data_IF_810672152066
#
_entry.id   IF_810672152066
#
_cell.length_a   1.000
_cell.length_b   1.000
_cell.length_c   1.000
_cell.angle_alpha   90.00
_cell.angle_beta   90.00
_cell.angle_gamma   90.00
#
_symmetry.space_group_name_H-M   'P 1'
#
loop_
_entity.id
_entity.type
_entity.pdbx_description
1 polymer ?
#
# COMPACT_ATOMS: atom_id res chain seq x y z
N UNK A 1 28.64 -46.01 -8.68
CA UNK A 1 27.52 -45.84 -8.22
C UNK A 1 26.99 -44.58 -8.85
N UNK A 2 26.31 -44.68 -10.19
CA UNK A 2 25.49 -43.81 -10.87
C UNK A 2 24.23 -43.52 -10.22
N UNK A 3 24.50 -42.13 -10.68
CA UNK A 3 23.32 -41.65 -9.67
C UNK A 3 21.48 -41.45 -10.18
N UNK A 4 20.62 -42.04 -9.92
CA UNK A 4 19.31 -41.59 -10.26
C UNK A 4 18.40 -40.69 -9.54
N UNK A 5 18.63 -39.34 -10.02
CA UNK A 5 18.58 -38.50 -8.97
C UNK A 5 16.86 -38.36 -8.91
N UNK A 6 16.22 -38.50 -8.08
CA UNK A 6 15.18 -38.13 -7.80
C UNK A 6 14.92 -36.58 -7.57
N UNK A 7 13.84 -35.83 -7.91
CA UNK A 7 13.69 -34.75 -7.46
C UNK A 7 12.75 -34.24 -6.55
N UNK A 8 13.02 -34.30 -5.36
CA UNK A 8 11.88 -33.82 -4.79
C UNK A 8 11.81 -32.28 -4.37
N UNK A 9 10.99 -31.45 -4.36
CA UNK A 9 10.91 -29.99 -4.90
C UNK A 9 11.65 -28.57 -4.34
N UNK A 10 12.24 -28.17 -5.15
CA UNK A 10 12.22 -26.61 -5.18
C UNK A 10 11.67 -25.89 -6.00
N UNK A 11 11.29 -24.84 -5.99
CA UNK A 11 10.58 -23.89 -6.99
C UNK A 11 11.51 -23.93 -8.31
N UNK A 12 10.50 -23.87 -9.79
CA UNK A 12 10.68 -24.23 -10.71
C UNK A 12 12.06 -23.60 -11.65
N UNK A 13 12.63 -22.87 -11.33
CA UNK A 13 13.62 -22.39 -11.43
C UNK A 13 15.21 -22.77 -11.36
N UNK A 14 15.46 -23.40 -10.21
CA UNK A 14 16.63 -24.45 -9.61
C UNK A 14 16.42 -25.81 -10.46
N UNK A 15 15.22 -26.36 -10.90
CA UNK A 15 15.38 -27.38 -11.57
C UNK A 15 16.12 -27.21 -12.74
N UNK A 16 15.39 -26.04 -13.38
CA UNK A 16 16.25 -25.75 -15.17
C UNK A 16 17.84 -25.45 -15.10
N UNK A 17 18.14 -24.80 -13.89
CA UNK A 17 19.35 -24.38 -14.03
C UNK A 17 20.24 -25.87 -13.82
N UNK A 18 19.94 -26.24 -12.73
CA UNK A 18 20.73 -27.52 -12.60
C UNK A 18 20.60 -28.77 -14.00
N UNK A 19 19.32 -29.17 -14.21
CA UNK A 19 19.53 -29.54 -15.38
C UNK A 19 19.87 -29.24 -16.68
N UNK A 20 20.48 -27.75 -16.71
CA UNK A 20 21.29 -27.48 -17.63
C UNK A 20 22.64 -27.42 -17.40
N UNK A 21 23.08 -27.52 -16.11
CA UNK A 21 24.39 -27.79 -15.99
C UNK A 21 24.84 -29.15 -15.86
N UNK A 22 24.30 -29.94 -15.39
CA UNK A 22 24.13 -31.63 -16.22
C UNK A 22 24.20 -31.75 -17.75
N UNK A 23 23.35 -31.40 -18.60
CA UNK A 23 23.62 -30.94 -19.94
C UNK A 23 25.05 -30.78 -20.34
N UNK A 24 25.58 -29.25 -19.94
CA UNK A 24 26.63 -28.76 -20.00
C UNK A 24 27.86 -29.63 -19.80
N UNK A 25 27.88 -30.30 -18.93
CA UNK A 25 29.50 -30.62 -18.49
C UNK A 25 29.32 -32.51 -18.57
N UNK A 26 28.31 -33.16 -19.66
CA UNK A 26 28.69 -34.51 -19.87
C UNK A 26 28.10 -34.57 -21.46
N UNK A 27 29.02 -35.65 -22.19
CA UNK A 27 28.78 -35.53 -23.40
C UNK A 27 27.42 -36.47 -23.35
N UNK A 28 26.98 -36.05 -24.88
CA UNK A 28 25.56 -36.67 -25.63
C UNK A 28 25.40 -37.77 -25.67
N UNK A 29 26.75 -39.04 -25.65
CA UNK A 29 26.27 -39.81 -25.56
C UNK A 29 26.56 -41.10 -24.17
N UNK A 30 25.92 -40.40 -23.21
CA UNK A 30 26.04 -40.80 -21.78
C UNK A 30 24.38 -40.74 -21.41
N UNK A 31 23.41 -40.52 -22.37
CA UNK A 31 22.34 -40.26 -22.03
C UNK A 31 21.45 -41.61 -23.32
N UNK A 32 20.50 -42.04 -21.87
CA UNK A 32 19.79 -43.30 -22.81
C UNK A 32 17.99 -42.81 -23.20
N UNK A 33 16.97 -43.00 -23.80
CA UNK A 33 15.72 -43.23 -23.84
C UNK A 33 15.63 -43.99 -23.38
N UNK A 34 14.26 -43.46 -22.13
CA UNK A 34 13.65 -44.39 -21.67
C UNK A 34 12.16 -44.38 -22.21
N UNK A 35 11.49 -44.89 -22.62
CA UNK A 35 9.96 -45.57 -23.31
C UNK A 35 9.29 -45.40 -22.44
N UNK A 36 7.95 -44.23 -22.63
CA UNK A 36 7.31 -43.24 -22.03
C UNK A 36 6.11 -44.48 -21.16
N UNK A 37 6.17 -45.54 -21.36
CA UNK A 37 5.20 -46.65 -20.39
C UNK A 37 6.55 -46.64 -19.77
N UNK A 38 7.64 -46.77 -19.48
CA UNK A 38 8.44 -47.17 -18.11
C UNK A 38 9.10 -46.24 -17.78
N UNK A 39 8.95 -44.75 -18.06
CA UNK A 39 9.13 -43.58 -17.24
C UNK A 39 8.51 -43.73 -16.18
N UNK A 40 9.28 -43.49 -15.31
CA UNK A 40 8.52 -43.71 -13.66
C UNK A 40 7.90 -42.12 -13.63
N UNK A 41 8.66 -40.65 -14.34
CA UNK A 41 7.80 -39.35 -14.13
C UNK A 41 6.33 -39.29 -14.78
N UNK A 42 5.72 -40.83 -15.73
CA UNK A 42 4.58 -40.96 -16.62
C UNK A 42 3.44 -40.29 -15.51
N UNK A 43 3.14 -41.08 -14.44
CA UNK A 43 2.04 -40.95 -13.25
C UNK A 43 1.81 -39.46 -12.61
N UNK A 44 3.57 -38.78 -12.76
CA UNK A 44 3.25 -37.48 -12.19
C UNK A 44 2.88 -36.25 -12.92
N UNK A 45 3.50 -36.69 -14.52
CA UNK A 45 3.23 -35.62 -15.19
C UNK A 45 1.02 -35.49 -15.33
N UNK A 46 0.47 -36.43 -15.49
CA UNK A 46 -0.50 -37.19 -15.33
C UNK A 46 -1.83 -36.63 -14.12
N UNK A 47 -1.14 -36.54 -13.40
CA UNK A 47 -1.91 -36.19 -12.08
C UNK A 47 -2.36 -37.24 -11.28
N UNK A 48 -1.79 -38.36 -11.34
CA UNK A 48 -2.61 -39.66 -10.66
C UNK A 48 -2.51 -39.87 -8.98
N UNK A 49 -3.71 -40.26 -8.91
CA UNK A 49 -3.77 -40.93 -7.15
C UNK A 49 -2.53 -41.95 -6.53
N UNK A 50 -2.46 -41.35 -5.17
CA UNK A 50 -1.39 -41.41 -4.60
C UNK A 50 -1.15 -43.16 -4.59
N UNK A 51 -2.30 -43.74 -4.94
CA UNK A 51 -2.28 -45.41 -4.11
C UNK A 51 -1.59 -46.23 -5.11
N UNK A 52 -1.58 -44.96 -6.57
CA UNK A 52 -1.18 -46.23 -7.66
C UNK A 52 0.68 -45.93 -7.72
N UNK A 53 1.06 -45.41 -6.74
CA UNK A 53 2.46 -44.93 -6.61
C UNK A 53 3.49 -46.36 -5.84
N UNK A 54 2.65 -46.98 -5.02
CA UNK A 54 2.78 -47.71 -4.40
C UNK A 54 2.79 -49.15 -5.77
N UNK A 55 2.71 -49.58 -6.50
CA UNK A 55 2.04 -50.81 -7.26
C UNK A 55 3.17 -50.37 -8.67
N UNK A 56 3.68 -49.05 -8.93
CA UNK A 56 4.21 -48.49 -10.21
C UNK A 56 6.11 -48.05 -9.75
N UNK A 57 6.72 -48.30 -11.42
CA UNK A 57 8.13 -47.90 -11.22
C UNK A 57 8.64 -47.00 -10.36
N UNK A 58 7.82 -46.22 -9.82
CA UNK A 58 8.22 -44.54 -9.17
C UNK A 58 9.79 -44.89 -8.35
N UNK A 59 9.29 -45.94 -7.68
CA UNK A 59 10.51 -46.22 -6.52
C UNK A 59 11.89 -46.56 -6.82
N UNK A 60 11.34 -47.89 -7.66
CA UNK A 60 12.20 -49.29 -8.21
C UNK A 60 12.68 -48.99 -9.66
N UNK A 61 12.17 -47.88 -10.25
CA UNK A 61 12.84 -47.75 -11.79
C UNK A 61 12.24 -48.83 -12.86
N UNK A 62 12.61 -48.53 -13.94
CA UNK A 62 12.48 -49.82 -14.67
C UNK A 62 13.58 -51.04 -14.43
N UNK A 63 13.90 -52.37 -14.73
CA UNK A 63 14.26 -53.48 -14.63
C UNK A 63 15.64 -53.62 -14.99
N UNK A 64 15.75 -52.92 -16.70
CA UNK A 64 16.64 -53.04 -16.86
C UNK A 64 17.44 -51.55 -16.27
N UNK A 65 17.01 -51.00 -15.72
CA UNK A 65 18.77 -49.90 -14.66
C UNK A 65 19.56 -51.01 -13.83
N UNK A 66 18.62 -51.82 -13.20
CA UNK A 66 19.66 -53.08 -12.74
C UNK A 66 20.46 -53.82 -13.33
N UNK A 67 20.64 -54.00 -14.49
CA UNK A 67 21.32 -54.81 -15.67
C UNK A 67 22.52 -54.09 -15.79
N UNK A 68 23.72 -54.98 -16.18
CA UNK A 68 25.01 -54.28 -16.32
C UNK A 68 24.85 -53.06 -17.71
N UNK A 69 25.77 -51.80 -17.62
CA UNK A 69 25.09 -50.71 -18.99
C UNK A 69 25.24 -51.67 -20.09
N UNK A 70 25.48 -52.89 -20.59
CA UNK A 70 25.45 -53.49 -22.14
C UNK A 70 24.15 -53.76 -22.38
N UNK A 71 23.44 -54.34 -21.80
CA UNK A 71 21.92 -54.41 -21.65
C UNK A 71 20.85 -53.91 -21.79
N UNK A 72 21.29 -52.71 -21.28
CA UNK A 72 20.53 -51.07 -21.20
C UNK A 72 20.14 -51.22 -22.78
N UNK A 73 18.42 -51.15 -23.29
CA UNK A 73 18.39 -51.09 -24.28
C UNK A 73 18.60 -49.55 -25.00
N UNK A 74 19.16 -50.29 -26.47
CA UNK A 74 20.12 -49.30 -27.27
C UNK A 74 19.02 -48.69 -28.38
N UNK A 75 17.46 -47.98 -27.89
CA UNK A 75 16.90 -47.20 -29.13
C UNK A 75 17.91 -45.57 -29.37
N UNK A 76 18.33 -46.27 -30.02
CA UNK A 76 18.64 -45.63 -31.55
C UNK A 76 17.63 -44.77 -32.07
N UNK A 77 16.61 -43.96 -30.85
CA UNK A 77 16.15 -42.94 -31.78
C UNK A 77 16.66 -41.91 -32.75
N UNK A 78 16.25 -42.42 -34.39
CA UNK A 78 16.51 -41.32 -35.12
C UNK A 78 15.72 -40.14 -34.62
N UNK A 79 16.20 -39.23 -34.45
CA UNK A 79 15.50 -38.04 -33.24
C UNK A 79 15.33 -37.12 -35.19
N UNK A 80 13.74 -37.02 -35.65
CA UNK A 80 14.04 -36.51 -36.54
C UNK A 80 14.15 -34.78 -36.33
N UNK A 81 15.23 -34.22 -36.62
CA UNK A 81 15.44 -32.80 -36.20
C UNK A 81 14.91 -31.78 -36.58
N UNK A 82 13.92 -31.79 -37.25
CA UNK A 82 13.01 -30.83 -38.01
C UNK A 82 12.00 -30.40 -36.77
N UNK A 83 11.73 -31.47 -35.63
CA UNK A 83 11.03 -31.52 -34.58
C UNK A 83 11.64 -30.64 -33.38
N UNK A 84 12.71 -30.86 -33.20
CA UNK A 84 13.45 -30.34 -32.35
C UNK A 84 13.54 -28.90 -32.60
N UNK A 85 13.56 -28.58 -33.91
CA UNK A 85 14.23 -27.38 -34.00
C UNK A 85 12.73 -26.54 -33.99
N UNK A 86 11.82 -26.87 -34.11
CA UNK A 86 10.18 -26.29 -33.65
C UNK A 86 10.39 -25.59 -32.34
N UNK A 87 10.38 -27.13 -31.14
CA UNK A 87 10.61 -27.00 -30.14
C UNK A 87 11.61 -26.27 -29.42
N UNK A 88 12.52 -25.67 -30.15
CA UNK A 88 14.02 -24.89 -29.52
C UNK A 88 13.65 -23.86 -29.58
N UNK A 89 13.23 -23.29 -28.08
CA UNK A 89 13.20 -21.82 -28.02
C UNK A 89 14.43 -21.13 -28.58
N UNK A 90 14.02 -20.04 -29.33
CA UNK A 90 15.07 -19.60 -30.14
C UNK A 90 16.22 -18.65 -28.98
N UNK A 91 17.08 -18.81 -28.61
CA UNK A 91 18.17 -18.73 -27.94
C UNK A 91 18.25 -17.16 -28.39
N UNK A 92 17.69 -16.42 -27.46
CA UNK A 92 17.86 -15.32 -28.26
C UNK A 92 19.33 -14.43 -27.45
N UNK A 93 20.57 -14.69 -28.31
CA UNK A 93 21.58 -13.60 -27.72
C UNK A 93 21.49 -12.49 -27.83
N UNK A 94 20.88 -11.81 -26.68
CA UNK A 94 21.35 -10.40 -26.51
C UNK A 94 22.63 -9.59 -26.44
N UNK A 95 22.77 -9.49 -27.64
CA UNK A 95 24.07 -8.48 -27.94
C UNK A 95 23.64 -6.67 -27.16
N UNK A 96 24.11 -6.65 -25.85
CA UNK A 96 24.22 -5.46 -25.34
C UNK A 96 25.18 -4.94 -25.57
N UNK A 97 24.79 -4.11 -27.28
CA UNK A 97 25.06 -3.19 -27.83
C UNK A 97 24.75 -1.80 -26.89
N UNK A 98 25.50 -1.21 -25.95
CA UNK A 98 25.47 -0.68 -25.40
C UNK A 98 25.46 1.03 -26.08
N UNK A 99 23.69 1.23 -26.58
CA UNK A 99 23.53 2.56 -27.16
C UNK A 99 23.34 3.59 -26.08
N UNK A 100 24.80 3.92 -26.18
CA UNK A 100 24.89 5.37 -24.82
C UNK A 100 24.24 6.56 -25.86
N UNK A 101 23.30 6.20 -25.86
CA UNK A 101 21.98 7.56 -25.19
C UNK A 101 21.96 7.81 -24.39
N UNK A 102 22.48 9.03 -23.29
CA UNK A 102 22.91 9.92 -22.22
C UNK A 102 21.22 10.25 -22.02
N UNK A 103 20.37 10.20 -20.89
CA UNK A 103 19.40 10.92 -20.70
C UNK A 103 19.79 12.45 -20.61
N UNK A 104 19.17 13.59 -21.33
CA UNK A 104 19.52 14.44 -20.91
C UNK A 104 19.62 15.38 -19.89
N UNK A 105 20.94 15.51 -19.68
CA UNK A 105 20.85 16.61 -17.68
C UNK A 105 19.26 17.20 -17.18
N UNK A 106 19.11 17.80 -17.77
CA UNK A 106 17.69 19.12 -17.97
C UNK A 106 16.98 17.90 -17.68
N UNK A 107 16.24 16.85 -18.09
CA UNK A 107 15.48 16.28 -17.84
C UNK A 107 15.29 15.53 -16.57
N UNK A 108 16.53 15.36 -15.68
CA UNK A 108 16.83 14.99 -14.68
C UNK A 108 16.69 16.44 -13.12
N UNK A 109 17.22 17.38 -14.18
CA UNK A 109 17.30 18.33 -12.81
C UNK A 109 16.06 19.01 -12.51
N UNK A 110 15.27 19.24 -13.02
CA UNK A 110 14.16 19.59 -12.86
C UNK A 110 13.08 19.01 -12.71
N UNK A 111 12.31 19.06 -11.39
CA UNK A 111 11.37 18.53 -10.50
C UNK A 111 9.87 18.89 -10.88
N UNK A 112 9.26 19.70 -11.81
CA UNK A 112 8.83 19.76 -12.37
C UNK A 112 8.43 19.61 -13.99
N UNK A 113 7.64 18.79 -14.25
CA UNK A 113 7.31 18.51 -15.94
C UNK A 113 7.08 19.73 -16.61
N UNK A 114 5.72 20.49 -16.45
CA UNK A 114 5.39 21.49 -17.16
C UNK A 114 7.58 22.77 -17.38
N UNK A 115 8.05 22.52 -16.56
CA UNK A 115 9.25 23.54 -16.40
C UNK A 115 10.12 22.52 -17.27
N UNK A 116 10.49 21.20 -17.39
CA UNK A 116 10.74 20.53 -18.08
C UNK A 116 10.81 20.65 -19.79
N UNK A 117 8.75 20.59 -19.97
CA UNK A 117 8.95 21.20 -21.11
C UNK A 117 9.38 22.36 -21.73
N UNK A 118 8.68 23.06 -20.91
CA UNK A 118 8.97 24.90 -21.09
C UNK A 118 10.73 24.87 -21.64
N UNK A 119 11.18 24.52 -20.81
CA UNK A 119 13.35 24.56 -21.19
C UNK A 119 13.71 24.15 -22.22
N UNK A 120 12.82 22.74 -22.68
CA UNK A 120 13.14 22.07 -24.08
C UNK A 120 12.67 23.22 -25.33
N UNK A 121 11.54 23.62 -25.24
CA UNK A 121 11.27 24.20 -25.70
C UNK A 121 11.70 25.34 -26.14
N UNK A 122 12.49 26.30 -25.25
CA UNK A 122 12.95 27.24 -25.58
C UNK A 122 14.63 27.01 -26.02
N UNK A 123 15.05 25.78 -25.87
CA UNK A 123 16.21 25.06 -26.38
C UNK A 123 16.35 25.16 -28.25
N UNK A 124 15.17 24.45 -28.28
CA UNK A 124 14.36 24.12 -29.74
C UNK A 124 14.59 25.42 -30.70
N UNK A 125 13.83 26.37 -29.83
CA UNK A 125 13.66 27.71 -30.60
C UNK A 125 14.56 28.76 -30.91
N UNK A 126 15.89 28.10 -29.57
CA UNK A 126 17.02 28.78 -29.74
C UNK A 126 17.91 28.54 -30.84
N UNK A 127 18.05 27.20 -31.02
CA UNK A 127 18.69 26.54 -31.98
C UNK A 127 18.15 26.55 -32.97
N UNK A 128 16.69 27.11 -33.72
CA UNK A 128 15.89 27.18 -34.87
C UNK A 128 16.46 28.45 -34.89
N UNK A 129 16.50 29.52 -33.96
CA UNK A 129 16.77 31.10 -34.37
C UNK A 129 18.24 31.20 -34.97
N UNK A 130 19.35 30.46 -33.99
CA UNK A 130 20.54 30.74 -33.97
C UNK A 130 21.04 30.12 -36.41
N UNK A 131 20.12 29.04 -36.38
CA UNK A 131 19.96 28.90 -38.09
C UNK A 131 19.52 29.97 -38.95
N UNK A 132 19.06 30.91 -38.34
CA UNK A 132 17.94 32.29 -39.30
C UNK A 132 18.87 33.35 -38.73
N UNK A 133 18.51 34.47 -40.07
CA UNK A 133 18.92 35.16 -40.39
C UNK A 133 18.29 36.51 -39.11
N UNK A 134 18.42 37.30 -38.56
CA UNK A 134 17.73 38.06 -37.20
C UNK A 134 16.57 38.32 -37.42
N UNK A 135 15.95 39.20 -38.90
CA UNK A 135 14.32 39.13 -39.39
C UNK A 135 13.59 38.36 -39.12
N UNK A 136 14.06 36.65 -39.51
CA UNK A 136 13.30 35.59 -39.42
C UNK A 136 13.15 34.94 -38.30
N UNK A 137 13.73 35.54 -36.97
CA UNK A 137 13.74 34.65 -35.66
C UNK A 137 12.68 35.36 -35.11
N UNK A 138 12.18 34.23 -34.32
CA UNK A 138 10.65 33.94 -33.29
C UNK A 138 11.12 34.26 -32.26
N UNK A 139 10.26 35.73 -31.70
CA UNK A 139 10.65 36.75 -31.03
C UNK A 139 8.83 36.53 -30.13
N UNK A 140 9.09 36.87 -28.68
CA UNK A 140 8.20 36.47 -27.99
C UNK A 140 7.97 35.22 -27.32
N UNK A 141 6.75 35.22 -26.36
CA UNK A 141 6.17 33.78 -25.92
C UNK A 141 6.77 32.90 -26.59
N UNK A 142 6.68 31.31 -25.74
CA UNK A 142 5.90 30.16 -26.47
C UNK A 142 4.82 29.98 -27.24
N UNK A 143 5.00 29.40 -28.60
CA UNK A 143 3.68 29.10 -28.84
C UNK A 143 3.29 27.71 -28.14
N UNK A 144 1.78 27.03 -28.74
CA UNK A 144 1.34 25.95 -28.26
C UNK A 144 2.35 24.75 -28.72
N UNK A 145 2.77 25.04 -30.35
CA UNK A 145 3.31 23.88 -31.34
C UNK A 145 4.55 23.65 -30.92
N UNK A 146 4.70 24.77 -30.09
CA UNK A 146 6.75 24.36 -29.79
C UNK A 146 6.74 23.74 -28.41
N UNK A 147 6.12 23.97 -27.56
CA UNK A 147 5.32 23.06 -26.31
C UNK A 147 4.97 21.35 -26.92
N UNK A 148 3.86 21.55 -27.57
CA UNK A 148 3.86 20.09 -28.09
C UNK A 148 5.20 19.63 -28.83
N UNK A 149 6.00 20.18 -29.62
CA UNK A 149 6.98 19.53 -30.02
C UNK A 149 7.97 19.32 -29.10
N UNK A 150 8.03 20.06 -28.36
CA UNK A 150 9.74 19.90 -27.03
C UNK A 150 9.03 18.17 -26.79
N UNK A 151 7.61 18.43 -26.29
CA UNK A 151 7.30 16.85 -25.35
C UNK A 151 7.28 15.95 -26.30
N UNK A 152 7.10 15.70 -27.83
CA UNK A 152 6.94 14.87 -28.53
C UNK A 152 8.77 14.35 -28.81
N UNK A 153 9.48 15.10 -28.94
CA UNK A 153 10.89 15.30 -29.24
C UNK A 153 11.66 14.74 -28.02
N UNK A 154 11.04 15.22 -26.47
CA UNK A 154 11.83 14.11 -25.47
C UNK A 154 11.42 12.93 -24.86
N UNK A 155 10.00 12.76 -25.67
CA UNK A 155 9.35 10.64 -25.59
C UNK A 155 10.28 10.74 -26.92
N UNK A 156 10.65 10.69 -28.13
CA UNK A 156 11.53 10.04 -28.85
C UNK A 156 13.03 9.56 -28.22
N UNK A 157 13.54 10.34 -27.64
CA UNK A 157 14.77 10.78 -27.06
C UNK A 157 14.75 9.11 -25.89
N UNK A 158 13.62 9.63 -25.09
CA UNK A 158 13.42 8.49 -23.78
C UNK A 158 13.20 7.05 -24.47
N UNK A 159 12.48 7.06 -25.43
CA UNK A 159 11.99 5.58 -25.97
C UNK A 159 13.32 5.04 -26.99
N UNK A 160 14.05 5.76 -27.63
CA UNK A 160 14.88 5.64 -28.05
C UNK A 160 16.27 4.84 -27.19
N UNK A 161 16.05 5.52 -26.07
CA UNK A 161 17.03 4.84 -25.21
C UNK A 161 16.72 3.98 -24.42
N UNK A 162 15.29 3.69 -24.01
CA UNK A 162 14.41 2.68 -22.96
C UNK A 162 14.19 1.75 -23.85
N UNK A 163 13.66 1.48 -25.50
CA UNK A 163 13.16 0.74 -26.06
C UNK A 163 14.08 0.88 -27.63
N UNK A 164 15.16 0.67 -27.48
CA UNK A 164 16.55 0.35 -28.60
C UNK A 164 15.99 -0.43 -29.46
N UNK A 165 15.49 -2.04 -29.17
CA UNK A 165 15.31 -2.65 -30.10
C UNK A 165 12.95 -2.95 -30.21
N UNK A 166 12.73 -2.94 -31.44
CA UNK A 166 11.59 -3.84 -31.87
C UNK A 166 10.98 -4.64 -30.97
N UNK A 167 11.84 -5.33 -30.72
CA UNK A 167 11.83 -6.53 -29.75
C UNK A 167 11.22 -6.36 -28.26
N UNK A 168 11.58 -5.57 -27.97
CA UNK A 168 11.68 -5.16 -26.55
C UNK A 168 10.55 -5.17 -25.76
N UNK A 169 9.35 -5.54 -26.63
CA UNK A 169 7.43 -5.71 -26.38
C UNK A 169 6.97 -7.51 -26.48
N UNK A 170 7.20 -8.07 -26.00
CA UNK A 170 6.79 -9.84 -26.15
C UNK A 170 5.38 -9.65 -26.22
N UNK A 171 5.01 -8.98 -25.82
CA UNK A 171 3.25 -9.22 -25.35
C UNK A 171 2.75 -7.61 -25.79
N UNK A 172 3.12 -7.04 -26.10
CA UNK A 172 2.43 -5.45 -26.49
C UNK A 172 2.75 -5.86 -28.33
N UNK A 173 1.70 -5.01 -29.02
CA UNK A 173 1.72 -4.55 -30.20
C UNK A 173 1.72 -3.19 -30.70
N UNK A 174 3.16 -2.68 -30.55
CA UNK A 174 3.76 -1.78 -30.34
C UNK A 174 3.96 -0.99 -32.28
N UNK A 175 3.58 -0.04 -32.46
CA UNK A 175 3.58 0.67 -33.80
C UNK A 175 4.71 1.58 -33.79
N UNK A 176 5.17 2.04 -34.98
CA UNK A 176 5.58 3.11 -34.65
C UNK A 176 4.99 4.26 -35.80
N UNK A 177 4.63 5.55 -35.38
CA UNK A 177 4.09 6.15 -36.31
C UNK A 177 4.83 7.14 -37.11
N UNK A 178 4.07 8.28 -37.88
CA UNK A 178 4.76 8.83 -39.22
C UNK A 178 5.52 9.50 -38.58
N UNK A 179 5.92 10.35 -36.81
CA UNK A 179 6.53 11.18 -36.56
C UNK A 179 8.07 9.93 -36.20
N UNK A 180 7.62 8.64 -36.39
CA UNK A 180 9.18 8.47 -34.95
C UNK A 180 8.64 8.13 -33.79
N UNK A 181 7.21 7.97 -33.12
CA UNK A 181 6.89 7.92 -31.73
C UNK A 181 5.78 6.25 -31.95
N UNK A 182 6.68 5.12 -30.64
CA UNK A 182 6.20 4.04 -30.39
C UNK A 182 5.08 4.45 -29.59
N UNK A 183 3.79 3.24 -30.04
CA UNK A 183 2.71 3.59 -29.98
C UNK A 183 1.99 2.14 -29.61
N UNK A 184 1.19 1.96 -28.67
CA UNK A 184 0.73 0.74 -28.54
C UNK A 184 -0.61 1.17 -29.59
N UNK A 185 -1.20 -0.16 -30.24
CA UNK A 185 -1.94 -0.55 -30.64
C UNK A 185 -2.98 -1.61 -29.74
N UNK A 186 -4.08 -0.85 -29.43
CA UNK A 186 -4.72 -1.14 -28.65
C UNK A 186 -6.03 -2.63 -29.29
N UNK A 187 -7.20 -2.81 -28.60
CA UNK A 187 -7.74 -4.32 -29.12
C UNK A 187 -8.68 -2.93 -29.80
N UNK A 188 -9.80 -1.43 -29.72
CA UNK A 188 -10.43 -0.91 -29.65
C UNK A 188 -10.43 -0.27 -31.34
N UNK A 189 -9.56 -0.79 -32.04
CA UNK A 189 -9.00 0.19 -33.46
C UNK A 189 -10.18 0.23 -34.13
N UNK A 190 -11.27 -0.11 -34.14
CA UNK A 190 -12.39 0.62 -35.07
C UNK A 190 -13.61 1.20 -34.56
N UNK A 191 -12.95 1.71 -33.16
CA UNK A 191 -14.57 2.73 -32.71
C UNK A 191 -12.88 4.31 -33.05
N UNK A 192 -14.31 5.18 -33.52
CA UNK A 192 -14.55 6.46 -33.86
C UNK A 192 -14.12 7.31 -32.67
N UNK A 193 -13.02 7.26 -32.02
CA UNK A 193 -12.22 7.81 -30.85
C UNK A 193 -11.27 8.86 -31.30
N UNK A 194 -10.74 9.62 -30.00
CA UNK A 194 -9.67 9.98 -30.32
C UNK A 194 -8.09 8.80 -30.48
N UNK A 195 -7.40 9.36 -31.42
CA UNK A 195 -5.86 8.60 -32.18
C UNK A 195 -5.37 8.40 -30.65
N UNK A 196 -5.09 9.42 -29.89
CA UNK A 196 -4.13 8.52 -29.31
C UNK A 196 -4.27 8.39 -27.95
N UNK A 197 -5.73 8.06 -27.73
CA UNK A 197 -6.44 7.68 -27.03
C UNK A 197 -6.66 5.28 -27.08
N UNK A 198 -6.75 5.52 -28.92
CA UNK A 198 -6.62 4.39 -29.86
C UNK A 198 -5.33 3.66 -29.85
N UNK A 199 -4.07 4.41 -30.11
CA UNK A 199 -2.71 4.22 -30.22
C UNK A 199 -1.92 5.24 -29.54
N UNK A 200 -2.29 4.55 -27.95
CA UNK A 200 -1.88 5.72 -26.70
C UNK A 200 0.28 5.47 -26.97
N UNK A 201 0.69 6.44 -26.65
CA UNK A 201 1.90 6.46 -26.71
C UNK A 201 3.06 5.75 -25.37
N UNK A 202 4.09 4.84 -26.08
CA UNK A 202 4.59 4.22 -25.11
C UNK A 202 5.43 4.46 -24.21
N UNK A 203 5.49 4.30 -23.23
CA UNK A 203 6.43 5.35 -22.01
C UNK A 203 7.14 4.84 -21.00
N UNK A 204 8.34 4.43 -20.75
CA UNK A 204 8.95 3.56 -19.92
C UNK A 204 8.58 4.12 -18.16
N UNK A 205 8.15 2.97 -17.60
CA UNK A 205 7.67 3.86 -16.09
C UNK A 205 8.74 3.81 -15.20
N UNK A 206 10.24 3.12 -15.49
CA UNK A 206 11.49 3.31 -14.61
C UNK A 206 12.02 5.18 -14.92
N UNK A 207 11.81 5.30 -16.24
CA UNK A 207 12.20 7.13 -16.21
C UNK A 207 11.81 7.78 -15.00
N UNK A 208 12.33 8.79 -15.17
CA UNK A 208 12.40 10.54 -13.70
C UNK A 208 11.53 11.22 -15.09
N UNK A 209 11.63 11.27 -16.16
CA UNK A 209 11.00 12.02 -17.05
C UNK A 209 8.81 11.59 -16.42
N UNK A 210 8.82 10.14 -16.66
CA UNK A 210 7.41 9.56 -17.15
C UNK A 210 7.05 9.91 -15.18
N UNK A 211 7.77 9.55 -14.33
CA UNK A 211 7.59 9.74 -13.50
C UNK A 211 6.84 11.54 -13.09
N UNK A 212 8.21 12.42 -13.36
CA UNK A 212 7.51 13.70 -13.21
C UNK A 212 6.07 13.82 -14.25
N UNK A 213 5.82 13.46 -15.70
CA UNK A 213 4.19 13.55 -15.88
C UNK A 213 3.42 13.31 -15.48
N UNK A 214 3.47 11.86 -14.75
CA UNK A 214 2.51 11.14 -13.39
C UNK A 214 2.30 12.11 -12.80
N UNK A 215 3.08 12.53 -11.77
CA UNK A 215 2.90 13.58 -10.69
C UNK A 215 2.48 14.28 -10.75
N UNK A 216 2.44 15.18 -12.05
CA UNK A 216 1.83 16.58 -13.17
C UNK A 216 0.36 16.07 -13.16
N UNK A 217 0.27 15.11 -13.90
CA UNK A 217 -1.61 14.71 -13.47
C UNK A 217 -1.56 14.42 -12.42
N UNK A 218 -1.19 13.83 -11.55
CA UNK A 218 -1.88 13.56 -10.35
C UNK A 218 -2.05 15.10 -9.33
N UNK A 219 -1.24 16.22 -9.39
CA UNK A 219 -1.50 17.02 -9.32
C UNK A 219 -2.34 17.82 -9.52
N UNK A 220 -2.75 18.34 -11.10
CA UNK A 220 -4.09 19.15 -11.49
C UNK A 220 -5.01 18.45 -11.45
N UNK A 221 -5.05 16.74 -11.62
CA UNK A 221 -6.43 16.07 -11.26
C UNK A 221 -6.75 16.26 -9.69
N UNK A 222 -6.75 17.38 -9.03
CA UNK A 222 -7.30 17.44 -7.54
C UNK A 222 -6.45 16.15 -6.13
N UNK A 223 -5.39 15.62 -6.73
CA UNK A 223 -4.53 14.45 -5.91
C UNK A 223 -5.35 13.45 -6.41
N UNK A 224 -5.77 13.25 -7.64
CA UNK A 224 -6.51 11.51 -8.35
C UNK A 224 -6.15 10.39 -7.40
N UNK A 225 -6.73 9.63 -6.76
CA UNK A 225 -6.31 8.56 -6.50
C UNK A 225 -5.48 7.69 -7.61
N UNK A 226 -5.03 6.30 -7.75
CA UNK A 226 -3.86 5.01 -8.49
C UNK A 226 -5.61 5.06 -9.83
N UNK A 227 -6.33 4.46 -9.15
CA UNK A 227 -7.37 3.79 -10.55
C UNK A 227 -7.68 5.15 -11.58
N UNK A 228 -8.23 6.31 -10.93
CA UNK A 228 -8.10 7.36 -11.72
C UNK A 228 -7.66 7.80 -12.62
N UNK A 229 -6.54 8.09 -11.58
CA UNK A 229 -5.30 8.55 -12.66
C UNK A 229 -4.97 7.66 -13.59
N UNK A 230 -4.65 6.68 -13.52
CA UNK A 230 -4.22 5.39 -14.37
C UNK A 230 -5.48 5.50 -15.55
N UNK A 231 -6.66 5.94 -15.53
CA UNK A 231 -7.20 5.90 -16.05
C UNK A 231 -6.71 7.01 -17.43
N UNK A 232 -6.76 8.55 -16.56
CA UNK A 232 -6.81 9.84 -16.97
C UNK A 232 -5.11 9.34 -18.22
N UNK A 233 -4.45 8.84 -17.51
CA UNK A 233 -2.90 8.96 -17.80
C UNK A 233 -3.07 7.29 -19.05
N UNK A 234 -4.01 6.86 -19.54
CA UNK A 234 -4.14 5.85 -20.41
C UNK A 234 -5.43 6.79 -21.86
N UNK A 235 -5.78 7.48 -21.22
CA UNK A 235 -6.16 8.56 -22.59
C UNK A 235 -4.78 8.98 -23.82
N UNK A 236 -3.89 8.82 -23.35
CA UNK A 236 -2.93 9.15 -24.26
C UNK A 236 -1.84 8.61 -23.98
N UNK A 237 -1.32 8.06 -22.85
CA UNK A 237 0.04 7.08 -22.27
C UNK A 237 -0.40 5.84 -22.08
N UNK A 238 0.75 4.83 -22.38
CA UNK A 238 0.40 3.36 -22.26
C UNK A 238 2.20 3.35 -21.41
N UNK A 239 2.05 3.57 -20.19
CA UNK A 239 2.75 3.23 -19.24
C UNK A 239 3.21 1.86 -19.18
N UNK A 240 4.73 1.97 -19.04
CA UNK A 240 5.02 0.14 -18.74
C UNK A 240 4.96 -0.46 -17.57
N UNK A 241 4.36 -1.08 -16.88
CA UNK A 241 4.42 -1.46 -15.70
C UNK A 241 3.28 0.13 -14.50
N UNK A 242 2.69 0.99 -15.19
CA UNK A 242 1.74 1.81 -15.20
C UNK A 242 1.35 2.10 -13.55
N UNK A 243 0.54 0.83 -13.51
CA UNK A 243 0.05 0.59 -12.23
C UNK A 243 1.10 0.91 -10.74
N UNK A 244 1.92 0.14 -11.00
CA UNK A 244 3.23 0.07 -10.07
C UNK A 244 3.33 1.40 -9.96
N UNK A 245 4.10 2.23 -10.64
CA UNK A 245 4.58 3.29 -10.83
C UNK A 245 3.42 4.50 -10.19
N UNK A 246 2.45 4.40 -11.09
CA UNK A 246 1.46 5.74 -10.53
C UNK A 246 1.28 5.09 -9.02
N UNK A 247 1.26 4.04 -8.19
CA UNK A 247 0.50 3.71 -7.33
C UNK A 247 2.29 4.16 -6.12
N UNK A 248 3.40 3.89 -6.59
CA UNK A 248 4.44 4.47 -5.90
C UNK A 248 4.56 6.47 -5.90
N UNK A 249 3.69 6.70 -6.71
CA UNK A 249 3.97 8.35 -6.84
C UNK A 249 2.86 8.85 -5.71
N UNK A 250 1.86 8.63 -5.95
CA UNK A 250 0.77 8.40 -5.10
C UNK A 250 0.99 8.41 -3.64
N UNK A 251 1.81 7.64 -3.54
CA UNK A 251 2.08 7.02 -2.07
C UNK A 251 2.68 7.75 -1.64
N UNK A 252 3.74 8.22 -2.54
CA UNK A 252 5.15 9.43 -1.79
C UNK A 252 4.36 10.61 -2.08
N UNK A 253 3.39 10.71 -2.57
CA UNK A 253 2.73 12.32 -2.12
C UNK A 253 2.34 12.63 -0.57
N UNK A 254 3.52 13.69 0.01
CA UNK A 254 3.07 13.73 0.72
C UNK A 254 1.58 14.32 1.42
N UNK A 255 0.96 15.37 0.79
CA UNK A 255 -0.05 15.74 0.65
C UNK A 255 -1.11 14.80 0.67
N UNK A 256 -1.13 13.95 0.10
CA UNK A 256 -1.89 12.04 0.16
C UNK A 256 -1.72 11.73 1.56
N UNK A 257 -0.83 11.22 1.54
CA UNK A 257 -0.24 10.93 2.97
C UNK A 257 -0.83 11.43 4.44
N UNK A 258 -0.80 12.56 4.60
CA UNK A 258 -1.52 13.66 5.45
C UNK A 258 -3.09 13.21 5.81
N UNK A 259 -3.55 13.61 4.39
CA UNK A 259 -4.82 13.07 4.20
C UNK A 259 -5.32 11.76 4.51
N UNK A 260 -4.68 10.62 4.05
CA UNK A 260 -4.75 9.54 4.58
C UNK A 260 -4.16 9.06 5.92
N UNK A 261 -3.75 9.87 6.74
CA UNK A 261 -2.88 9.21 8.37
C UNK A 261 -5.13 9.50 9.08
N UNK A 262 -4.65 8.39 9.64
CA UNK A 262 -5.63 7.68 10.74
C UNK A 262 -4.79 8.51 11.71
N UNK A 263 -5.75 8.62 12.86
CA UNK A 263 -5.39 9.11 14.56
C UNK A 263 -4.61 7.10 14.21
N UNK A 264 -3.51 6.84 15.83
CA UNK A 264 -3.24 5.84 15.99
C UNK A 264 -4.35 5.20 16.74
N UNK A 265 -5.12 4.29 15.80
CA UNK A 265 -5.88 3.45 16.81
C UNK A 265 -5.33 2.84 18.17
N UNK A 266 -6.22 3.60 19.57
CA UNK A 266 -5.69 2.45 20.45
C UNK A 266 -6.50 1.28 20.69
N UNK A 267 -5.41 0.36 21.03
CA UNK A 267 -6.35 -0.68 21.61
C UNK A 267 -7.52 -0.40 22.98
N UNK A 268 -8.04 -1.18 22.64
CA UNK A 268 -9.45 -1.24 23.67
C UNK A 268 -8.32 -1.32 25.06
N UNK A 269 -8.75 -0.16 25.52
CA UNK A 269 -8.33 -0.17 27.41
C UNK A 269 -9.29 -1.31 28.34
N UNK A 270 -8.19 -1.92 28.84
CA UNK A 270 -9.38 -2.47 30.30
C UNK A 270 -10.21 -1.75 30.85
N UNK A 271 -11.56 -2.30 31.16
CA UNK A 271 -12.42 -1.03 32.19
C UNK A 271 -11.19 -1.14 33.76
N UNK A 272 -11.55 -0.05 34.46
CA UNK A 272 -10.77 0.21 35.90
C UNK A 272 -12.14 -1.01 36.59
N UNK A 273 -11.01 -1.60 37.33
CA UNK A 273 -11.62 -2.54 38.94
C UNK A 273 -12.72 -1.90 39.25
N UNK A 274 -12.64 -0.80 39.87
CA UNK A 274 -13.84 -0.06 40.25
C UNK A 274 -15.46 -0.03 39.36
N UNK A 275 -15.61 -0.07 37.93
CA UNK A 275 -16.54 -0.35 36.93
C UNK A 275 -16.78 -2.04 37.04
N UNK A 276 -15.96 -2.98 37.44
CA UNK A 276 -16.09 -4.61 37.10
C UNK A 276 -16.24 -5.41 38.21
N UNK A 277 -15.74 -4.72 39.25
CA UNK A 277 -15.88 -5.51 40.69
C UNK A 277 -17.50 -5.40 41.04
N UNK A 278 -18.21 -6.43 42.24
CA UNK A 278 -19.30 -5.97 42.56
C UNK A 278 -18.10 -4.90 43.62
N UNK A 279 -19.68 -4.05 44.17
CA UNK A 279 -19.66 -3.09 45.22
C UNK A 279 -21.22 -2.61 45.40
N UNK A 280 -21.13 -1.88 46.48
CA UNK A 280 -22.57 -1.55 47.05
C UNK A 280 -23.14 -0.74 46.14
N UNK A 281 -24.28 -0.39 46.26
CA UNK A 281 -25.20 0.67 45.33
C UNK A 281 -24.31 1.96 45.79
N UNK A 282 -23.87 2.86 44.93
CA UNK A 282 -23.61 4.17 45.40
C UNK A 282 -22.45 3.98 45.72
N UNK A 283 -21.20 2.86 45.97
CA UNK A 283 -20.15 2.59 46.57
C UNK A 283 -18.81 3.95 45.38
N UNK A 284 -19.28 3.25 44.22
CA UNK A 284 -18.29 4.21 43.76
C UNK A 284 -19.09 4.70 42.67
N UNK A 285 -19.33 6.10 42.74
CA UNK A 285 -20.47 7.09 42.09
C UNK A 285 -19.33 7.96 40.97
N UNK A 286 -19.65 8.24 39.73
CA UNK A 286 -19.08 9.18 38.72
C UNK A 286 -20.29 10.77 39.07
N UNK A 287 -19.47 11.48 39.13
CA UNK A 287 -20.40 12.88 39.39
C UNK A 287 -19.63 13.62 38.19
N UNK A 288 -21.32 14.19 37.85
CA UNK A 288 -21.25 15.16 36.64
C UNK A 288 -22.08 16.31 36.77
N UNK A 289 -21.69 18.03 36.04
CA UNK A 289 -22.70 18.30 35.87
C UNK A 289 -23.18 19.37 35.07
N UNK A 290 -24.65 18.95 34.92
CA UNK A 290 -25.80 19.11 33.97
C UNK A 290 -25.78 20.84 34.08
N UNK A 291 -25.58 21.07 32.53
CA UNK A 291 -25.76 22.50 32.05
C UNK A 291 -26.97 23.43 33.30
N UNK A 292 -27.10 24.71 32.72
CA UNK A 292 -27.56 25.49 33.17
C UNK A 292 -29.21 25.40 33.16
N UNK A 293 -30.21 25.32 34.18
CA UNK A 293 -31.21 25.02 34.33
C UNK A 293 -31.65 26.69 34.36
N UNK A 294 -33.41 26.94 34.44
CA UNK A 294 -33.92 28.46 35.39
C UNK A 294 -35.02 27.54 35.96
N UNK A 295 -35.41 27.86 36.78
CA UNK A 295 -35.93 27.37 38.02
C UNK A 295 -37.39 28.92 38.01
N UNK A 296 -38.57 28.27 38.49
CA UNK A 296 -39.78 29.62 37.94
C UNK A 296 -38.76 30.62 38.91
N UNK A 297 -38.82 31.76 38.20
CA UNK A 297 -38.28 33.03 38.67
C UNK A 297 -37.02 33.60 38.22
N UNK A 298 -36.97 32.94 37.02
CA UNK A 298 -35.47 33.23 36.55
C UNK A 298 -34.20 32.64 36.87
N UNK A 299 -34.07 32.24 38.28
CA UNK A 299 -32.67 31.44 39.25
C UNK A 299 -32.08 30.81 37.79
N UNK A 300 -30.86 31.38 38.08
CA UNK A 300 -30.06 30.24 36.76
C UNK A 300 -29.51 28.77 38.24
N UNK A 301 -29.84 27.33 37.88
CA UNK A 301 -29.58 26.42 38.54
C UNK A 301 -29.11 25.49 38.18
N UNK A 302 -28.00 24.30 38.53
CA UNK A 302 -27.93 23.52 37.68
C UNK A 302 -27.53 22.17 38.71
N UNK A 303 -27.62 20.83 37.87
CA UNK A 303 -28.36 19.60 38.58
C UNK A 303 -27.01 19.03 38.63
N UNK A 304 -26.24 18.57 39.72
CA UNK A 304 -25.49 17.46 40.69
C UNK A 304 -25.85 16.22 39.95
N UNK A 305 -25.45 15.64 39.20
CA UNK A 305 -25.28 14.31 38.32
C UNK A 305 -24.71 13.67 39.50
N UNK A 306 -25.17 12.56 40.03
CA UNK A 306 -24.49 11.39 41.37
C UNK A 306 -24.17 10.41 40.57
N UNK A 307 -24.16 9.53 39.40
CA UNK A 307 -24.66 7.47 38.74
C UNK A 307 -23.54 7.32 39.66
N UNK A 308 -24.08 5.74 39.97
CA UNK A 308 -23.91 4.19 40.52
C UNK A 308 -22.95 4.09 39.36
N UNK A 309 -21.63 3.52 39.22
CA UNK A 309 -20.65 3.31 38.10
C UNK A 309 -21.04 1.57 37.41
N UNK A 310 -21.72 1.00 38.90
CA UNK A 310 -21.41 -0.63 38.75
C UNK A 310 -23.46 -0.57 38.75
N UNK A 311 -24.30 0.14 38.94
CA UNK A 311 -25.67 -0.40 38.74
C UNK A 311 -26.03 0.52 37.62
N UNK A 312 -25.46 1.73 37.52
CA UNK A 312 -25.96 2.87 36.50
C UNK A 312 -26.92 3.73 37.14
N UNK A 313 -27.30 3.54 38.44
CA UNK A 313 -28.44 4.40 39.25
C UNK A 313 -28.19 5.38 39.54
N UNK A 314 -29.57 6.67 39.19
CA UNK A 314 -28.59 8.23 39.12
C UNK A 314 -29.61 9.22 40.18
N UNK A 315 -28.90 9.56 41.38
CA UNK A 315 -29.20 10.22 41.55
C UNK A 315 -29.19 11.91 41.42
N UNK A 316 -29.90 12.38 41.65
CA UNK A 316 -30.06 14.20 40.91
C UNK A 316 -30.42 14.97 41.88
N UNK A 317 -29.16 15.74 42.27
CA UNK A 317 -29.66 16.98 43.28
C UNK A 317 -29.60 18.50 42.31
N UNK A 318 -30.63 19.67 42.98
CA UNK A 318 -30.73 20.71 42.61
C UNK A 318 -29.64 21.80 42.94
N UNK A 319 -28.53 22.58 42.51
CA UNK A 319 -28.16 23.50 43.51
C UNK A 319 -28.14 24.91 42.36
N UNK A 320 -28.42 25.97 43.05
CA UNK A 320 -28.68 27.57 42.69
C UNK A 320 -27.49 28.17 42.97
N UNK A 321 -25.90 27.21 43.07
CA UNK A 321 -24.56 27.91 43.14
C UNK A 321 -23.69 27.09 42.46
N UNK A 322 -22.56 27.08 41.48
CA UNK A 322 -21.37 26.77 40.77
C UNK A 322 -20.57 26.97 41.83
N UNK A 323 -20.15 27.71 43.13
CA UNK A 323 -19.53 27.75 44.17
C UNK A 323 -19.07 26.05 45.11
N UNK A 324 -17.92 25.72 44.82
CA UNK A 324 -17.76 24.32 45.84
C UNK A 324 -17.94 24.35 47.02
N UNK A 325 -18.35 24.80 47.86
CA UNK A 325 -18.94 24.70 49.39
C UNK A 325 -20.50 24.84 49.11
N UNK A 326 -21.26 25.65 48.14
CA UNK A 326 -22.88 25.44 48.01
C UNK A 326 -23.31 24.52 47.52
N UNK A 327 -22.40 23.96 46.24
CA UNK A 327 -22.65 23.51 45.00
C UNK A 327 -22.28 21.72 45.54
N UNK A 328 -20.91 21.77 45.97
CA UNK A 328 -20.44 19.73 46.38
C UNK A 328 -20.84 19.71 47.13
N UNK A 329 -20.54 20.24 48.74
CA UNK A 329 -20.64 20.25 49.77
C UNK A 329 -22.05 19.88 50.09
N UNK A 330 -23.06 20.70 50.54
CA UNK A 330 -24.59 20.17 50.28
C UNK A 330 -25.27 19.28 49.43
N UNK A 331 -24.64 19.53 48.38
CA UNK A 331 -25.39 17.96 47.44
C UNK A 331 -24.99 16.95 47.88
N UNK A 332 -23.38 16.84 48.46
CA UNK A 332 -22.71 15.71 48.78
C UNK A 332 -23.40 14.92 50.59
N UNK A 333 -23.54 16.25 51.15
CA UNK A 333 -24.16 15.72 51.99
C UNK A 333 -25.24 15.03 52.50
N UNK A 334 -26.38 15.58 51.37
CA UNK A 334 -27.47 15.54 51.20
C UNK A 334 -27.64 14.14 50.65
N UNK A 335 -26.53 13.81 49.63
CA UNK A 335 -26.23 12.12 49.34
C UNK A 335 -26.26 11.05 49.84
N UNK A 336 -24.92 11.68 51.09
CA UNK A 336 -24.19 10.55 52.06
C UNK A 336 -25.94 10.16 52.86
N UNK A 337 -26.63 11.46 53.19
CA UNK A 337 -27.90 11.19 54.27
C UNK A 337 -28.74 10.38 53.56
N UNK A 338 -28.87 10.36 52.02
CA UNK A 338 -29.69 9.50 51.55
C UNK A 338 -29.45 8.15 51.01
N UNK A 339 -28.63 8.00 50.86
CA UNK A 339 -28.02 7.23 50.04
C UNK A 339 -26.80 6.36 50.25
N UNK A 340 -25.42 6.63 51.67
CA UNK A 340 -24.70 6.34 52.31
C UNK A 340 -23.43 7.12 51.50
N UNK A 341 -22.74 7.04 52.12
CA UNK A 341 -21.27 7.17 51.93
C UNK A 341 -20.28 6.43 51.06
N UNK A 342 -20.03 7.65 50.13
CA UNK A 342 -18.93 6.88 48.88
C UNK A 342 -18.11 6.48 49.07
N UNK A 343 -17.64 5.23 48.33
CA UNK A 343 -16.24 5.21 48.74
C UNK A 343 -15.23 5.71 47.64
N UNK A 344 -15.44 6.02 46.95
CA UNK A 344 -14.79 6.56 45.13
C UNK A 344 -15.75 7.73 44.66
N UNK A 345 -14.99 8.35 44.35
CA UNK A 345 -15.68 9.43 43.60
C UNK A 345 -14.94 9.83 41.90
N UNK A 346 -15.86 9.44 40.81
CA UNK A 346 -15.17 10.13 39.59
C UNK A 346 -15.69 11.02 39.16
N UNK A 347 -14.70 12.04 38.88
CA UNK A 347 -15.32 13.47 38.31
C UNK A 347 -14.22 14.12 36.54
N UNK A 348 -14.62 14.75 36.07
CA UNK A 348 -13.86 15.21 35.38
C UNK A 348 -13.21 16.59 36.00
N UNK A 349 -11.96 16.85 35.14
CA UNK A 349 -11.25 17.71 35.72
C UNK A 349 -11.42 19.56 35.74
N UNK A 350 -12.69 19.48 35.86
CA UNK A 350 -13.75 20.86 36.05
C UNK A 350 -12.86 21.91 37.80
N UNK A 351 -13.00 23.03 37.29
CA UNK A 351 -12.27 24.08 38.52
C UNK A 351 -13.08 23.42 39.60
N UNK A 352 -14.27 23.39 39.44
CA UNK A 352 -15.35 23.63 40.70
C UNK A 352 -15.20 21.91 41.55
N UNK A 353 -15.08 21.03 40.68
CA UNK A 353 -14.41 19.76 41.35
C UNK A 353 -13.37 19.74 41.98
N UNK A 354 -12.31 19.84 41.79
CA UNK A 354 -10.82 20.13 41.86
C UNK A 354 -10.77 21.11 43.30
N UNK A 355 -11.95 22.30 43.41
CA UNK A 355 -12.33 22.86 44.21
C UNK A 355 -12.90 22.25 45.27
N UNK A 356 -13.73 21.49 45.19
CA UNK A 356 -14.64 20.34 45.92
C UNK A 356 -13.61 19.26 46.13
N UNK A 357 -12.34 19.00 45.61
CA UNK A 357 -11.08 18.07 46.52
C UNK A 357 -10.55 18.46 47.16
N UNK A 358 -10.25 19.55 46.84
CA UNK A 358 -9.38 20.39 48.14
C UNK A 358 -10.24 20.51 49.49
N UNK A 359 -11.76 21.03 49.33
CA UNK A 359 -12.54 21.26 50.49
C UNK A 359 -12.96 19.87 52.07
N UNK A 360 -13.12 18.88 50.79
CA UNK A 360 -14.00 17.51 50.63
C UNK A 360 -12.37 16.69 52.02
N UNK A 361 -11.28 16.61 51.33
CA UNK A 361 -9.74 16.58 52.10
C UNK A 361 -9.62 17.13 53.30
N UNK A 362 -10.10 18.20 53.60
CA UNK A 362 -9.87 19.10 54.84
C UNK A 362 -10.83 18.34 55.87
N UNK A 363 -12.44 18.11 55.26
CA UNK A 363 -13.24 17.87 55.93
C UNK A 363 -13.20 16.08 56.31
N UNK A 364 -13.08 15.05 55.81
CA UNK A 364 -12.83 13.93 55.66
C UNK A 364 -12.07 13.67 56.99
N UNK A 365 -10.74 14.66 56.74
CA UNK A 365 -9.79 14.40 57.44
C UNK A 365 -9.92 14.58 59.10
N UNK A 366 -11.10 16.02 59.49
CA UNK A 366 -11.49 16.50 61.19
C UNK A 366 -12.33 15.05 61.17
N UNK A 367 -13.22 14.58 60.60
CA UNK A 367 -13.91 13.62 60.56
C UNK A 367 -13.90 12.34 61.09
N UNK A 368 -12.61 12.04 59.99
CA UNK A 368 -11.78 10.64 60.47
C UNK A 368 -11.14 10.47 61.75
N UNK A 369 -10.58 11.90 62.30
CA UNK A 369 -10.17 12.03 63.86
C UNK A 369 -11.00 11.73 64.83
N UNK A 370 -11.85 12.29 64.50
CA UNK A 370 -13.26 12.26 65.58
C UNK A 370 -14.20 11.24 65.60
N UNK A 371 -14.14 10.08 64.77
CA UNK A 371 -14.85 8.96 64.70
C UNK A 371 -14.39 7.59 64.30
N UNK A 372 -12.71 8.12 64.30
CA UNK A 372 -12.16 6.30 64.48
C UNK A 372 -12.15 5.21 63.41
N UNK A 373 -13.17 5.01 62.68
CA UNK A 373 -14.20 4.11 61.80
C UNK A 373 -14.87 4.06 60.86
N UNK A 374 -14.37 5.40 60.07
CA UNK A 374 -14.74 6.07 58.98
C UNK A 374 -13.66 5.66 57.83
N UNK A 375 -13.72 5.85 56.90
CA UNK A 375 -12.68 5.43 55.97
C UNK A 375 -12.72 6.66 55.02
N UNK A 376 -11.70 7.31 54.20
CA UNK A 376 -11.80 8.44 53.71
C UNK A 376 -12.25 8.42 52.09
N UNK A 377 -12.93 9.29 51.10
CA UNK A 377 -13.25 9.31 50.52
C UNK A 377 -12.09 9.61 49.35
N UNK A 378 -12.36 8.57 48.18
CA UNK A 378 -10.74 8.68 46.93
C UNK A 378 -11.39 9.56 46.11
N UNK A 379 -11.14 10.32 46.14
CA UNK A 379 -11.20 11.20 44.78
C UNK A 379 -10.52 10.88 43.27
N UNK A 380 -10.96 10.06 42.38
CA UNK A 380 -10.20 10.43 41.20
C UNK A 380 -10.69 11.56 39.83
N UNK A 381 -10.01 11.83 39.03
CA UNK A 381 -9.82 12.27 38.40
C UNK A 381 -9.88 12.14 36.42
N UNK A 382 -10.59 11.90 35.22
CA UNK A 382 -10.61 11.36 34.66
C UNK A 382 -8.73 11.87 33.50
N UNK A 383 -8.61 11.61 33.00
CA UNK A 383 -7.57 12.23 32.02
C UNK A 383 -7.99 13.43 31.19
N UNK A 384 -7.31 14.52 31.02
CA UNK A 384 -7.29 15.79 31.05
C UNK A 384 -7.84 15.69 29.77
N UNK A 385 -7.68 14.79 28.62
CA UNK A 385 -7.81 15.13 27.11
C UNK A 385 -9.30 13.96 26.94
N UNK A 386 -9.75 13.51 28.37
CA UNK A 386 -10.91 12.48 27.34
C UNK A 386 -12.30 13.08 27.27
N UNK A 387 -12.35 14.42 27.28
CA UNK A 387 -13.71 14.51 26.78
C UNK A 387 -14.39 14.79 25.39
#
# INVERSE_FOLDING_TARGET
MNVCLQLLFPPYSKVQSRARNLVQNRSSDLWRHVPGELNPTYLLSRGSPPRLFSYSLWWEGPSWLLEPPSNWSIDCLACETSEVEREKRKVRLCNLVAVEGEIPWYAIKFSNFQSIIRFVSWMLRFVKNAKKMLQFREIGNLTVHEIEHAEKTLIKIFQAKFFPFEDSFPIMNVITDEEGIKRVKTRITERSDNPEFIYPIILPGECLFTQRLIEYYHRQNCHAGTQILLGILRERFWIVRGRRVVWKIVRNCIRCQRYKCKSPGSEPVSLPSDRVNDAAVFEVVGVDLAGLLYVKGGQKSWIVLLTCTTYRDVHLELTSSLSTEAFFLLSLRRFIAKRGRPRVIYSDNGTNFRGAQGELSGIDREIILKLNTIQSIIWKFNPPTAA
#
